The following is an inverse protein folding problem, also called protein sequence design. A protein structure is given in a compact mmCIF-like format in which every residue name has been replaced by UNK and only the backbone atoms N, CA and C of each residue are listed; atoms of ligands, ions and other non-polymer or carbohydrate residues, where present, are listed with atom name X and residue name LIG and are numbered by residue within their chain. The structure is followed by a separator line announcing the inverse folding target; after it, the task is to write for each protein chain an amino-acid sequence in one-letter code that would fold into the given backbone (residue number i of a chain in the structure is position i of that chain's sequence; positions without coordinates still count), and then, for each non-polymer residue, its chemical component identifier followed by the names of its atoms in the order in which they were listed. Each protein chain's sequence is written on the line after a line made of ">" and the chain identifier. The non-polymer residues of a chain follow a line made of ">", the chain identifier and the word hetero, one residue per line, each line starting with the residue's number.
data_IF_873154593950
#
_entry.id   IF_873154593950
#
_cell.length_a   1.000
_cell.length_b   1.000
_cell.length_c   1.000
_cell.angle_alpha   90.00
_cell.angle_beta   90.00
_cell.angle_gamma   90.00
#
_symmetry.space_group_name_H-M   'P 1'
#
loop_
_entity.id
_entity.type
_entity.pdbx_description
1 polymer ?
#
# COMPACT_ATOMS: atom_id res chain seq x y z
N UNK A 1 16.46 -4.15 7.14
CA UNK A 1 15.30 -5.80 7.49
C UNK A 1 13.99 -5.34 5.87
N UNK A 2 14.46 -6.06 4.86
CA UNK A 2 13.14 -5.51 3.86
C UNK A 2 11.77 -5.93 3.70
N UNK A 3 11.71 -7.34 5.53
CA UNK A 3 10.45 -8.00 5.23
C UNK A 3 9.11 -6.65 5.76
N UNK A 4 9.09 -5.79 6.14
CA UNK A 4 8.08 -5.42 6.24
C UNK A 4 7.71 -4.06 5.16
N UNK A 5 8.46 -4.03 3.87
CA UNK A 5 8.00 -2.62 2.80
C UNK A 5 7.59 -3.74 1.59
N UNK A 6 6.61 -3.10 1.15
CA UNK A 6 5.86 -3.12 -0.26
C UNK A 6 6.23 -2.79 -1.06
N UNK A 7 5.86 -2.80 -2.86
CA UNK A 7 6.60 -2.25 -3.24
C UNK A 7 5.06 -1.99 -3.95
N UNK A 8 4.63 -0.63 -4.48
CA UNK A 8 3.56 -0.19 -5.06
C UNK A 8 3.48 0.57 -5.80
N UNK A 9 2.60 0.98 -6.92
CA UNK A 9 2.46 1.90 -8.04
C UNK A 9 1.70 2.83 -7.97
N UNK A 10 1.94 3.83 -8.39
CA UNK A 10 0.80 5.60 -7.62
C UNK A 10 0.41 5.47 -9.18
N UNK A 11 -0.89 6.42 -8.94
CA UNK A 11 -1.45 6.35 -9.83
C UNK A 11 -0.78 6.86 -11.38
N UNK A 12 0.00 7.96 -11.11
CA UNK A 12 0.39 8.34 -12.00
C UNK A 12 1.90 7.31 -12.59
N UNK A 13 2.01 6.13 -12.39
CA UNK A 13 2.74 4.74 -12.58
C UNK A 13 4.02 4.94 -11.83
N UNK A 14 4.13 5.89 -10.88
CA UNK A 14 5.43 5.72 -10.53
C UNK A 14 5.46 4.65 -9.39
N UNK A 15 7.05 3.93 -9.18
CA UNK A 15 6.88 2.69 -8.19
C UNK A 15 7.24 3.93 -6.81
N UNK A 16 6.98 3.04 -5.66
CA UNK A 16 7.08 3.62 -4.40
C UNK A 16 6.94 2.40 -3.28
N UNK A 17 7.80 2.28 -2.69
CA UNK A 17 7.90 1.36 -1.40
C UNK A 17 7.89 1.72 -0.28
N UNK A 18 6.35 1.48 0.79
CA UNK A 18 5.81 1.48 1.34
C UNK A 18 6.28 0.30 3.09
N UNK A 19 6.05 0.85 3.46
CA UNK A 19 6.77 0.33 5.11
C UNK A 19 5.75 0.01 5.93
N UNK A 20 5.12 -1.23 6.12
CA UNK A 20 3.96 -1.82 6.34
C UNK A 20 3.77 -1.09 7.60
N UNK A 21 4.85 -1.17 8.73
CA UNK A 21 4.60 -0.31 9.66
C UNK A 21 3.87 1.15 10.00
N UNK A 22 3.91 1.55 8.83
CA UNK A 22 3.30 2.91 8.66
C UNK A 22 2.07 3.08 8.00
N UNK A 23 1.22 1.40 7.88
CA UNK A 23 -0.21 1.49 7.13
C UNK A 23 -0.73 1.18 7.75
N UNK A 24 -2.12 2.57 8.33
CA UNK A 24 -2.82 2.31 9.52
C UNK A 24 -4.29 1.17 8.55
N UNK A 25 -4.47 1.57 7.61
CA UNK A 25 -5.60 1.29 6.42
C UNK A 25 -5.12 1.18 5.28
N UNK A 26 -6.19 0.23 4.80
CA UNK A 26 -6.18 0.10 3.23
C UNK A 26 -7.35 -0.23 2.76
N UNK A 27 -8.20 0.57 1.59
CA UNK A 27 -9.56 0.69 1.21
C UNK A 27 -9.64 0.36 0.12
N UNK A 28 -10.66 0.35 -1.14
CA UNK A 28 -10.62 0.06 -2.18
C UNK A 28 -12.21 0.85 -2.17
N UNK A 29 -12.10 1.88 -2.50
CA UNK A 29 -13.35 2.85 -2.76
C UNK A 29 -13.42 3.79 -3.62
N UNK A 30 -13.75 4.25 -5.33
CA UNK A 30 -12.78 2.76 -5.83
C UNK A 30 -11.89 2.18 -6.06
N UNK A 31 -10.66 3.46 -5.57
CA UNK A 31 -9.18 3.10 -6.09
C UNK A 31 -8.95 2.34 -4.35
N UNK A 32 -7.72 1.74 -5.12
CA UNK A 32 -7.22 1.32 -3.83
C UNK A 32 -6.31 2.39 -2.83
N UNK A 33 -6.49 2.92 -2.06
CA UNK A 33 -6.47 3.87 -1.05
C UNK A 33 -5.61 3.49 0.19
N UNK A 34 -4.63 3.67 0.86
CA UNK A 34 -3.57 3.13 1.77
C UNK A 34 -3.59 4.80 2.49
N UNK A 35 -4.08 4.64 3.83
CA UNK A 35 -3.57 5.72 5.00
C UNK A 35 -2.72 5.45 5.66
N UNK A 36 -1.80 6.45 5.72
CA UNK A 36 -0.73 6.32 6.32
C UNK A 36 -0.72 6.56 7.75
N UNK A 37 0.64 6.47 9.20
CA UNK A 37 -0.04 7.49 9.92
C UNK A 37 0.28 8.54 9.87
N UNK A 38 -0.28 9.20 10.34
CA UNK A 38 -0.45 11.07 10.46
C UNK A 38 -1.40 11.03 9.39
N UNK A 39 -2.27 10.00 9.17
CA UNK A 39 -3.71 10.84 8.29
C UNK A 39 -2.96 11.19 6.50
N UNK A 40 -1.87 10.62 6.50
CA UNK A 40 -1.58 10.83 4.70
C UNK A 40 -2.16 9.56 4.28
N UNK A 41 -2.42 10.03 2.29
CA UNK A 41 -3.26 8.81 1.87
C UNK A 41 -2.60 8.80 0.43
N UNK A 42 -2.48 7.81 0.48
CA UNK A 42 -1.71 6.95 -0.74
C UNK A 42 -2.45 6.47 -1.74
N UNK A 43 -2.82 6.69 -3.06
CA UNK A 43 -3.55 5.87 -3.90
C UNK A 43 -2.79 5.22 -4.86
N UNK A 44 -2.93 4.10 -5.27
CA UNK A 44 -2.04 2.96 -5.67
C UNK A 44 -3.05 2.18 -6.63
N UNK A 45 -2.32 1.88 -7.55
CA UNK A 45 -2.77 0.56 -8.93
C UNK A 45 -3.41 -0.57 -8.46
N UNK A 46 -2.53 -1.04 -7.06
CA UNK A 46 -2.32 -2.50 -6.94
C UNK A 46 -4.05 -3.05 -6.38
N UNK A 47 -4.37 -4.15 -6.17
CA UNK A 47 -6.11 -4.28 -5.46
C UNK A 47 -5.56 -4.40 -4.17
N UNK A 48 -6.69 -4.36 -3.72
CA UNK A 48 -6.80 -4.88 -2.15
C UNK A 48 -6.38 -6.22 -2.45
N UNK A 49 -6.93 -6.94 -3.03
CA UNK A 49 -6.69 -8.34 -3.02
C UNK A 49 -4.50 -8.59 -2.97
N UNK A 50 -4.19 -7.73 -4.11
CA UNK A 50 -3.03 -7.76 -4.22
C UNK A 50 -2.25 -7.41 -3.26
N UNK A 51 -2.56 -6.64 -2.76
CA UNK A 51 -1.79 -6.18 -1.11
C UNK A 51 -1.88 -6.84 -0.20
N UNK A 52 -3.06 -7.75 -0.46
CA UNK A 52 -3.15 -8.26 0.97
C UNK A 52 -2.32 -9.67 0.61
N UNK A 53 -2.04 -10.11 -0.12
CA UNK A 53 -1.21 -11.23 -0.94
C UNK A 53 0.18 -10.66 -0.64
N UNK A 54 0.48 -9.53 -0.68
CA UNK A 54 1.54 -9.14 -0.18
C UNK A 54 2.12 -9.17 1.37
N UNK A 55 1.25 -8.69 2.15
CA UNK A 55 1.86 -8.44 3.49
C UNK A 55 1.40 -10.34 4.09
N UNK A 56 0.99 -11.03 3.45
CA UNK A 56 0.45 -12.65 3.96
C UNK A 56 1.89 -13.22 3.58
N UNK A 57 3.03 -12.97 2.34
CA UNK A 57 4.06 -13.25 1.94
C UNK A 57 5.25 -13.36 2.98
N UNK A 58 5.47 -12.33 3.70
CA UNK A 58 6.14 -11.60 4.75
C UNK A 58 6.85 -13.20 6.15
#
# INVERSE_FOLDING_TARGET
>A
MAKGIVLLTKMDTRKIMVNLSCIETVESNPDTVIILDGGRKLLVKESLEDIWKMIQEK
#
